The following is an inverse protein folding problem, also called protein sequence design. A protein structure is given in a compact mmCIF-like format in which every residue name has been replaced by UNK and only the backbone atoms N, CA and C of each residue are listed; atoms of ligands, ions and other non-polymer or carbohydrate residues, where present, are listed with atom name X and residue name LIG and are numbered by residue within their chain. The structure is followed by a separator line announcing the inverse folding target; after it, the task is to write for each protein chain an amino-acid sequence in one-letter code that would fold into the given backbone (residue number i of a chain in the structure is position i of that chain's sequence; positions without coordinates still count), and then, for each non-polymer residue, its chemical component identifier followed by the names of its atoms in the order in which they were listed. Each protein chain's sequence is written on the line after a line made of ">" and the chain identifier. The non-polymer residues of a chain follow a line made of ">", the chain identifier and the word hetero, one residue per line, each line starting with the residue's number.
data_IF_800932758116
#
_entry.id   IF_800932758116
#
_cell.length_a   1.000
_cell.length_b   1.000
_cell.length_c   1.000
_cell.angle_alpha   90.00
_cell.angle_beta   90.00
_cell.angle_gamma   90.00
#
_symmetry.space_group_name_H-M   'P 1'
#
loop_
_entity.id
_entity.type
_entity.pdbx_description
1 polymer ?
#
# COMPACT_ATOMS: atom_id res chain seq x y z
N UNK A 1 -26.32 -17.80 -50.56
CA UNK A 1 -24.54 -17.47 -50.44
C UNK A 1 -24.60 -15.83 -50.29
N UNK A 2 -24.84 -15.52 -48.76
CA UNK A 2 -24.51 -13.98 -48.58
C UNK A 2 -24.46 -14.11 -46.45
N UNK A 3 -24.28 -15.35 -46.71
CA UNK A 3 -23.78 -15.08 -44.64
C UNK A 3 -21.86 -15.51 -44.59
N UNK A 4 -21.33 -15.18 -44.99
CA UNK A 4 -19.78 -15.70 -44.60
C UNK A 4 -18.66 -14.17 -44.40
N UNK A 5 -19.58 -13.06 -44.92
CA UNK A 5 -18.58 -12.20 -44.99
C UNK A 5 -18.22 -11.10 -43.75
N UNK A 6 -19.57 -11.31 -42.99
CA UNK A 6 -19.30 -10.84 -41.32
C UNK A 6 -18.78 -11.07 -40.04
N UNK A 7 -17.83 -12.06 -40.12
CA UNK A 7 -16.80 -12.44 -39.56
C UNK A 7 -15.73 -11.80 -39.28
N UNK A 8 -15.18 -11.29 -40.67
CA UNK A 8 -13.86 -10.93 -40.46
C UNK A 8 -13.64 -9.63 -40.31
N UNK A 9 -14.35 -8.75 -39.50
CA UNK A 9 -14.30 -7.90 -39.30
C UNK A 9 -14.03 -7.13 -37.67
N UNK A 10 -13.98 -8.34 -36.87
CA UNK A 10 -14.57 -8.49 -35.37
C UNK A 10 -12.39 -8.63 -35.35
N UNK A 11 -11.58 -9.37 -35.58
CA UNK A 11 -10.56 -9.77 -35.41
C UNK A 11 -9.08 -8.60 -35.73
N UNK A 12 -9.70 -7.14 -35.82
CA UNK A 12 -8.30 -6.33 -36.06
C UNK A 12 -8.36 -5.31 -35.01
N UNK A 13 -9.58 -5.41 -33.78
CA UNK A 13 -8.71 -4.32 -32.88
C UNK A 13 -7.80 -5.27 -31.88
N UNK A 14 -6.80 -5.63 -32.08
CA UNK A 14 -5.37 -5.37 -31.55
C UNK A 14 -5.28 -4.60 -30.84
N UNK A 15 -5.89 -4.22 -29.89
CA UNK A 15 -5.16 -2.98 -28.66
C UNK A 15 -4.04 -3.34 -28.53
N UNK A 16 -3.63 -2.27 -29.29
CA UNK A 16 -1.76 -1.79 -29.10
C UNK A 16 -1.89 -1.09 -27.81
N UNK A 17 -1.94 -2.22 -26.67
CA UNK A 17 -1.27 -2.11 -25.44
C UNK A 17 0.30 -1.14 -25.53
N UNK A 18 0.33 -0.69 -25.54
CA UNK A 18 2.13 0.05 -25.91
C UNK A 18 1.98 0.10 -24.41
N UNK A 19 3.24 -0.80 -23.70
CA UNK A 19 4.02 -0.18 -22.91
C UNK A 19 4.29 1.25 -22.53
N UNK A 20 4.08 1.80 -21.67
CA UNK A 20 4.17 3.10 -21.22
C UNK A 20 5.98 2.94 -21.14
N UNK A 21 6.57 3.81 -21.80
CA UNK A 21 8.04 3.63 -21.23
C UNK A 21 8.10 4.04 -19.63
N UNK A 22 9.02 2.70 -19.18
CA UNK A 22 9.27 2.82 -17.68
C UNK A 22 10.21 4.01 -17.19
N UNK A 23 9.63 5.07 -16.65
CA UNK A 23 9.96 6.43 -16.57
C UNK A 23 10.98 6.26 -15.35
N UNK A 24 12.42 6.01 -15.10
CA UNK A 24 13.53 5.52 -14.53
C UNK A 24 13.55 7.55 -13.62
N UNK A 25 13.30 6.79 -12.32
CA UNK A 25 13.63 7.84 -11.13
C UNK A 25 15.04 7.75 -10.70
N UNK A 26 15.52 8.89 -10.44
CA UNK A 26 17.17 8.94 -9.87
C UNK A 26 16.98 9.75 -8.74
N UNK A 27 17.21 8.96 -7.76
CA UNK A 27 17.40 9.39 -6.29
C UNK A 27 18.93 9.65 -6.16
N UNK A 28 19.15 10.54 -5.18
CA UNK A 28 20.56 10.11 -4.39
C UNK A 28 20.11 9.27 -3.11
N UNK A 29 21.23 8.79 -2.76
CA UNK A 29 20.88 8.23 -1.36
C UNK A 29 20.15 8.89 0.51
N UNK A 30 20.54 10.07 -0.08
CA UNK A 30 19.96 10.81 0.94
C UNK A 30 18.54 10.96 0.91
N UNK A 31 18.16 11.13 -0.49
CA UNK A 31 16.55 11.37 -0.81
C UNK A 31 15.71 9.87 -0.68
N UNK A 32 16.50 8.92 -0.77
CA UNK A 32 15.69 7.69 -0.86
C UNK A 32 15.54 6.91 0.56
N UNK A 33 16.67 7.53 1.52
CA UNK A 33 16.62 7.40 2.73
C UNK A 33 16.03 8.52 3.40
N UNK A 34 15.15 9.27 3.36
CA UNK A 34 14.21 10.31 3.71
C UNK A 34 13.14 9.75 3.08
N UNK A 35 12.60 9.52 1.93
CA UNK A 35 11.39 8.28 1.81
C UNK A 35 11.18 7.46 2.43
N UNK A 36 12.57 6.45 2.54
CA UNK A 36 12.05 5.17 3.44
C UNK A 36 11.62 5.74 4.49
N UNK A 37 12.04 6.39 5.82
CA UNK A 37 11.80 7.10 6.74
C UNK A 37 10.29 7.86 6.60
N UNK A 38 10.12 8.36 5.88
CA UNK A 38 8.79 8.90 5.72
C UNK A 38 7.55 7.63 5.43
N UNK A 39 7.58 6.77 4.42
CA UNK A 39 7.25 5.60 4.44
C UNK A 39 6.83 4.50 5.95
N UNK A 40 7.65 4.43 6.47
CA UNK A 40 7.64 3.83 8.00
C UNK A 40 6.86 5.32 8.67
N UNK A 41 7.40 6.40 8.61
CA UNK A 41 6.79 7.10 9.80
C UNK A 41 4.90 7.34 9.10
N UNK A 42 4.68 7.12 8.00
CA UNK A 42 3.16 7.16 7.17
C UNK A 42 2.28 5.75 7.65
N UNK A 43 3.27 4.65 7.42
CA UNK A 43 2.38 3.37 8.29
C UNK A 43 2.10 3.46 9.37
N UNK A 44 3.12 4.03 10.03
CA UNK A 44 2.95 3.94 11.45
C UNK A 44 1.67 4.46 12.61
N UNK A 45 1.73 5.82 11.22
CA UNK A 45 0.69 6.79 11.36
C UNK A 45 -1.08 6.52 10.98
N UNK A 46 -0.88 5.24 10.13
CA UNK A 46 -2.03 4.70 9.38
C UNK A 46 -2.42 3.85 10.58
N UNK A 47 -1.49 2.61 11.08
CA UNK A 47 -1.71 1.95 12.14
C UNK A 47 -2.57 2.42 13.27
N UNK A 48 -2.14 3.60 13.55
CA UNK A 48 -2.45 4.28 14.88
C UNK A 48 -3.84 4.78 14.62
N UNK A 49 -4.21 5.73 13.53
CA UNK A 49 -5.21 6.12 12.95
C UNK A 49 -5.95 5.00 12.72
N UNK A 50 -6.28 3.69 11.79
CA UNK A 50 -7.40 3.12 11.53
C UNK A 50 -7.81 2.60 13.07
N UNK A 51 -6.57 2.28 13.92
CA UNK A 51 -6.78 1.30 15.20
C UNK A 51 -8.35 1.15 15.65
N UNK A 52 -8.66 2.20 15.89
CA UNK A 52 -9.79 2.55 17.33
C UNK A 52 -11.03 2.30 16.12
N UNK A 53 -11.15 2.35 15.02
CA UNK A 53 -12.09 1.86 14.08
C UNK A 53 -11.95 0.35 13.54
N UNK A 54 -10.87 -0.31 13.99
CA UNK A 54 -10.66 -1.62 12.79
C UNK A 54 -12.01 -2.24 13.74
N UNK A 55 -12.55 -3.23 12.83
CA UNK A 55 -13.29 -4.62 13.24
C UNK A 55 -14.85 -3.66 13.73
N UNK A 56 -15.04 -2.43 13.65
CA UNK A 56 -16.35 -1.56 14.32
C UNK A 56 -17.38 -1.36 12.97
N UNK A 57 -17.03 -1.18 11.97
CA UNK A 57 -17.89 -1.07 10.84
C UNK A 57 -17.38 -1.93 9.63
N UNK A 58 -17.88 -3.09 10.30
CA UNK A 58 -17.69 -4.32 9.64
C UNK A 58 -18.78 -4.64 8.59
N UNK A 59 -18.94 -4.44 7.34
CA UNK A 59 -19.85 -4.63 6.19
C UNK A 59 -20.83 -3.40 5.85
N UNK A 60 -20.05 -2.34 5.98
CA UNK A 60 -20.36 -0.44 6.11
C UNK A 60 -19.34 0.11 6.15
N UNK A 61 -19.85 1.55 5.87
CA UNK A 61 -18.69 2.37 5.58
C UNK A 61 -19.21 3.09 6.94
N UNK A 62 -17.60 3.79 7.38
CA UNK A 62 -17.39 5.20 8.47
C UNK A 62 -18.48 6.56 7.56
N UNK A 63 -19.25 6.68 8.12
CA UNK A 63 -20.09 7.81 7.87
C UNK A 63 -18.78 9.07 7.70
N UNK A 64 -18.91 9.85 7.11
CA UNK A 64 -18.25 11.22 7.40
C UNK A 64 -18.42 12.00 8.54
N UNK A 65 -19.80 11.98 9.31
CA UNK A 65 -19.84 12.59 10.25
C UNK A 65 -19.32 12.06 11.08
N UNK A 66 -18.76 10.80 11.24
CA UNK A 66 -18.18 9.71 12.62
C UNK A 66 -16.46 10.30 12.81
N UNK A 67 -16.64 11.43 14.05
CA UNK A 67 -15.32 11.59 14.27
C UNK A 67 -14.17 10.36 14.52
N UNK A 68 -13.20 10.31 13.85
CA UNK A 68 -11.67 9.56 14.24
C UNK A 68 -10.98 10.22 14.94
N UNK A 69 -10.96 9.75 16.33
CA UNK A 69 -10.30 10.58 17.63
C UNK A 69 -8.52 10.60 16.85
N UNK A 70 -7.95 11.56 17.16
CA UNK A 70 -6.51 11.95 17.01
C UNK A 70 -6.15 13.26 17.75
N UNK A 71 -5.32 12.80 18.74
CA UNK A 71 -4.44 13.65 19.63
C UNK A 71 -2.71 13.64 19.54
N UNK A 72 -2.34 14.41 19.83
CA UNK A 72 -0.85 15.08 20.36
C UNK A 72 -0.75 13.51 21.22
N UNK A 73 1.08 12.98 20.94
CA UNK A 73 0.92 11.75 21.42
C UNK A 73 0.33 10.22 21.39
N UNK A 74 -0.60 10.51 20.63
CA UNK A 74 -1.74 9.28 20.20
C UNK A 74 -0.71 8.05 20.06
N UNK A 75 0.44 8.13 18.75
CA UNK A 75 1.28 6.75 18.57
C UNK A 75 2.03 6.41 20.00
N UNK A 76 2.47 6.92 20.52
CA UNK A 76 2.86 6.52 22.56
C UNK A 76 2.03 5.98 22.73
N UNK A 77 0.60 6.52 22.95
CA UNK A 77 -0.23 5.86 24.01
C UNK A 77 -0.40 4.65 23.30
N UNK A 78 -0.63 4.60 21.82
CA UNK A 78 -1.46 3.21 21.48
C UNK A 78 -0.27 1.76 21.19
N UNK A 79 1.33 2.44 21.20
CA UNK A 79 2.69 1.77 21.53
C UNK A 79 2.07 1.34 22.72
N UNK A 80 2.22 1.87 24.13
CA UNK A 80 2.15 1.41 25.28
C UNK A 80 1.45 0.79 25.90
N UNK A 81 0.05 1.36 25.43
CA UNK A 81 -1.57 0.18 25.41
C UNK A 81 -1.85 -1.20 24.81
N UNK A 82 -1.82 -1.27 23.48
CA UNK A 82 -2.11 -2.16 22.70
C UNK A 82 -0.94 -2.75 21.44
N UNK A 83 0.66 -2.90 22.42
CA UNK A 83 1.39 -2.96 21.17
C UNK A 83 0.76 -4.00 20.13
N UNK A 84 0.27 -5.12 20.51
CA UNK A 84 -0.35 -5.75 19.88
C UNK A 84 -1.22 -5.24 18.55
N UNK A 85 -1.43 -4.00 18.25
CA UNK A 85 -2.07 -2.87 17.12
C UNK A 85 -0.89 -2.90 16.00
N UNK A 86 0.11 -3.03 16.40
CA UNK A 86 1.61 -2.83 15.09
C UNK A 86 2.07 -4.12 14.36
N UNK A 87 1.02 -5.06 14.49
CA UNK A 87 1.85 -6.33 13.81
C UNK A 87 1.87 -6.25 12.41
N UNK A 88 1.30 -5.12 11.38
CA UNK A 88 1.28 -5.14 10.17
C UNK A 88 3.02 -4.50 10.48
N UNK A 89 2.97 -3.50 11.08
CA UNK A 89 4.77 -3.01 11.10
C UNK A 89 6.01 -3.90 11.99
N UNK A 90 5.50 -5.26 12.41
CA UNK A 90 6.13 -6.34 13.12
C UNK A 90 6.41 -7.35 11.77
N UNK A 91 5.08 -7.28 10.80
CA UNK A 91 5.27 -7.86 9.74
C UNK A 91 6.59 -7.31 8.85
N UNK A 92 6.36 -6.07 8.19
CA UNK A 92 7.37 -5.67 7.67
C UNK A 92 8.42 -5.51 7.85
N UNK A 93 8.89 -5.68 9.73
CA UNK A 93 10.31 -5.82 9.59
C UNK A 93 10.56 -7.18 9.88
N UNK A 94 9.98 -8.21 9.54
CA UNK A 94 10.58 -9.51 9.32
C UNK A 94 10.90 -9.37 8.15
N UNK A 95 10.02 -8.52 6.77
CA UNK A 95 10.77 -9.04 5.66
C UNK A 95 12.09 -7.96 5.44
N UNK A 96 12.03 -7.05 6.21
CA UNK A 96 13.09 -6.20 6.07
C UNK A 96 14.19 -7.18 6.42
N UNK A 97 14.25 -8.11 7.60
CA UNK A 97 15.37 -8.29 8.01
C UNK A 97 15.81 -9.93 6.79
N UNK A 98 14.92 -9.93 6.64
CA UNK A 98 15.10 -11.00 5.61
C UNK A 98 15.48 -10.60 3.64
N UNK A 99 15.62 -9.30 3.84
CA UNK A 99 15.94 -8.35 3.20
C UNK A 99 17.75 -8.41 3.15
N UNK A 100 17.82 -7.96 4.34
CA UNK A 100 19.25 -7.91 4.80
C UNK A 100 19.54 -8.54 4.58
N UNK A 101 19.33 -9.88 5.13
CA UNK A 101 20.44 -11.80 4.98
C UNK A 101 20.29 -12.53 3.49
N UNK A 102 19.50 -12.11 2.71
CA UNK A 102 19.05 -12.61 1.55
C UNK A 102 19.53 -11.81 0.21
N UNK A 103 19.31 -10.58 0.52
CA UNK A 103 19.25 -9.44 -0.88
C UNK A 103 18.12 -9.14 -1.11
N UNK A 104 17.65 -7.80 -2.04
CA UNK A 104 16.23 -8.03 -2.38
C UNK A 104 16.14 -8.45 -3.73
N UNK A 105 17.11 -9.22 -4.46
CA UNK A 105 16.03 -10.37 -5.31
C UNK A 105 16.19 -12.07 -4.77
N UNK A 106 15.96 -11.89 -3.27
CA UNK A 106 15.18 -13.20 -3.33
C UNK A 106 13.86 -13.49 -3.47
N UNK A 107 13.23 -14.68 -3.62
CA UNK A 107 12.54 -15.73 -3.96
C UNK A 107 11.74 -16.32 -2.93
#
# INVERSE_FOLDING_TARGET
>A
MRKIITICIIGLFALNVQAQPVKTLKLSDKELLDKIKGGWAGQTIGVVFGAPTEFKFTGTYIQDYQPIPWAEGYVKYWWEKKPGLFDDIYNDCTFVEAFDELGLDCS
#
